data_IF_405707158440
#
_entry.id   IF_405707158440
#
_cell.length_a   1.000
_cell.length_b   1.000
_cell.length_c   1.000
_cell.angle_alpha   90.00
_cell.angle_beta   90.00
_cell.angle_gamma   90.00
#
_symmetry.space_group_name_H-M   'P 1'
#
loop_
_entity.id
_entity.type
_entity.pdbx_description
1 polymer ?
#
# COMPACT_ATOMS: atom_id res chain seq x y z
N UNK A 1 -12.54 8.94 -7.09
CA UNK A 1 -12.45 8.22 -5.45
C UNK A 1 -12.02 6.97 -5.57
N UNK A 2 -11.11 6.54 -4.96
CA UNK A 2 -10.54 5.37 -5.33
C UNK A 2 -10.50 4.66 -3.61
N UNK A 3 -11.60 4.56 -3.48
CA UNK A 3 -11.72 3.56 -2.13
C UNK A 3 -10.92 2.87 -1.52
N UNK A 4 -10.51 1.51 -3.13
CA UNK A 4 -9.70 0.75 -2.20
C UNK A 4 -8.39 0.85 -1.40
N UNK A 5 -7.62 2.02 -2.84
CA UNK A 5 -6.26 2.20 -1.82
C UNK A 5 -5.98 2.65 -0.54
N UNK A 6 -7.36 4.08 -0.24
CA UNK A 6 -6.85 4.19 0.90
C UNK A 6 -7.25 3.31 2.61
N UNK A 7 -8.46 2.44 1.92
CA UNK A 7 -8.47 1.43 2.98
C UNK A 7 -7.33 0.41 3.00
N UNK A 8 -6.82 -0.01 2.46
CA UNK A 8 -5.21 -0.36 2.32
C UNK A 8 -4.04 -0.18 2.54
N UNK A 9 -4.10 1.55 2.64
CA UNK A 9 -3.52 2.17 3.32
C UNK A 9 -3.69 2.24 4.93
N UNK A 10 -4.42 2.42 5.13
CA UNK A 10 -5.35 2.81 6.52
C UNK A 10 -4.90 1.22 6.97
N UNK A 11 -5.25 0.05 7.02
CA UNK A 11 -5.00 -1.76 7.35
C UNK A 11 -3.16 -1.37 7.50
N UNK A 12 -2.75 -1.02 6.48
CA UNK A 12 -1.39 -1.44 6.58
C UNK A 12 -0.49 -0.51 7.69
N UNK A 13 -0.94 0.65 8.29
CA UNK A 13 -0.61 1.56 9.47
C UNK A 13 -0.76 0.94 10.42
N UNK A 14 -2.53 0.43 10.73
CA UNK A 14 -2.67 0.00 11.84
C UNK A 14 -1.97 -1.64 12.27
N UNK A 15 -1.71 -2.29 10.86
CA UNK A 15 -0.53 -3.23 11.19
C UNK A 15 0.64 -3.44 10.97
N UNK A 16 1.39 -2.11 10.91
CA UNK A 16 2.67 -1.70 11.05
C UNK A 16 3.25 -1.49 12.34
N UNK A 17 2.12 -0.59 13.20
CA UNK A 17 1.80 -0.44 14.35
C UNK A 17 1.85 -1.23 15.23
N UNK A 18 1.15 -2.51 14.77
CA UNK A 18 0.72 -3.80 15.45
C UNK A 18 1.93 -4.19 15.63
N UNK A 19 3.02 -5.14 14.21
CA UNK A 19 4.06 -5.87 14.24
C UNK A 19 5.25 -4.72 14.99
N UNK A 20 5.31 -3.37 15.57
CA UNK A 20 6.58 -3.27 16.19
C UNK A 20 6.46 -3.10 17.68
N UNK A 21 4.94 -3.79 17.94
CA UNK A 21 5.20 -4.20 19.50
C UNK A 21 5.26 -5.63 19.29
N UNK A 22 4.61 -6.97 18.38
CA UNK A 22 4.64 -7.81 18.12
C UNK A 22 5.55 -8.23 17.16
N UNK A 23 6.95 -8.11 17.61
CA UNK A 23 8.05 -8.33 16.38
C UNK A 23 7.91 -10.44 16.09
N UNK A 24 7.22 -10.91 16.89
CA UNK A 24 7.15 -12.75 16.82
C UNK A 24 6.18 -13.19 15.48
N UNK A 25 5.18 -12.26 15.77
CA UNK A 25 3.64 -12.58 14.57
C UNK A 25 4.53 -12.37 13.11
N UNK A 26 4.49 -13.84 12.83
CA UNK A 26 4.82 -14.11 11.55
C UNK A 26 3.64 -14.09 10.58
N UNK A 27 2.66 -15.12 11.15
CA UNK A 27 1.17 -14.93 10.89
C UNK A 27 1.26 -13.63 10.11
N UNK A 28 0.79 -12.67 11.21
CA UNK A 28 0.52 -11.28 10.65
C UNK A 28 1.54 -10.67 9.64
N UNK A 29 2.63 -10.86 9.53
CA UNK A 29 3.57 -10.19 8.96
C UNK A 29 3.34 -10.85 7.13
N UNK A 30 3.09 -12.00 7.64
CA UNK A 30 2.84 -13.09 5.66
C UNK A 30 1.48 -12.45 5.31
N UNK A 31 0.01 -11.63 6.05
CA UNK A 31 -1.21 -10.97 5.77
C UNK A 31 -0.74 -9.42 5.54
N UNK A 32 0.27 -9.21 5.92
CA UNK A 32 0.43 -7.75 5.56
C UNK A 32 1.32 -7.78 4.36
N UNK A 33 2.51 -8.82 4.08
CA UNK A 33 2.79 -8.50 2.68
C UNK A 33 2.07 -8.79 1.60
N UNK A 34 1.13 -9.98 1.95
CA UNK A 34 0.33 -9.73 0.86
C UNK A 34 -1.05 -8.33 0.18
N UNK A 35 -1.06 -8.12 1.57
CA UNK A 35 -1.98 -6.78 1.31
C UNK A 35 -0.99 -5.80 0.71
N UNK A 36 0.33 -5.54 1.10
CA UNK A 36 0.89 -4.57 -0.04
C UNK A 36 1.37 -4.88 -0.96
N UNK A 37 1.42 -6.10 -1.51
CA UNK A 37 1.24 -6.62 -2.94
C UNK A 37 0.50 -6.49 -3.59
N UNK A 38 -0.79 -6.42 -3.24
CA UNK A 38 -2.28 -6.05 -3.95
C UNK A 38 -2.55 -4.71 -3.84
N UNK A 39 -1.77 -3.86 -3.36
CA UNK A 39 -1.93 -2.21 -3.53
C UNK A 39 -0.65 -2.06 -4.06
N UNK A 40 0.20 -2.79 -4.51
CA UNK A 40 1.37 -2.19 -5.22
C UNK A 40 0.93 -2.73 -7.02
N UNK A 41 -0.30 -4.24 -7.25
CA UNK A 41 -0.61 -4.12 -8.30
C UNK A 41 -1.62 -3.54 -9.13
N UNK A 42 -2.06 -2.89 -8.14
CA UNK A 42 -3.47 -1.56 -8.43
C UNK A 42 -2.69 -0.54 -8.34
N UNK A 43 -1.98 0.43 -7.77
CA UNK A 43 -1.27 1.30 -8.16
C UNK A 43 0.01 1.07 -9.29
N UNK A 44 0.23 0.01 -9.99
CA UNK A 44 0.70 -0.15 -11.56
C UNK A 44 -0.23 0.01 -12.41
N UNK A 45 -1.22 -0.75 -12.05
CA UNK A 45 -2.47 -0.80 -13.18
C UNK A 45 -2.74 0.53 -13.36
N UNK A 46 -3.29 1.76 -11.92
CA UNK A 46 -3.24 3.21 -12.04
C UNK A 46 -2.54 3.43 -12.70
N UNK A 47 -1.00 3.62 -12.65
CA UNK A 47 -0.13 4.49 -13.35
C UNK A 47 0.05 4.33 -14.74
N UNK A 48 0.01 2.91 -15.52
CA UNK A 48 -0.37 2.15 -16.43
C UNK A 48 -1.71 2.86 -17.10
N UNK A 49 -3.07 3.06 -16.63
CA UNK A 49 -3.72 4.10 -17.02
C UNK A 49 -4.18 5.53 -17.07
N UNK A 50 -3.71 5.98 -16.14
CA UNK A 50 -4.05 7.04 -15.90
C UNK A 50 -2.70 7.95 -14.65
N UNK A 51 -1.35 8.37 -15.21
CA UNK A 51 -0.78 8.81 -14.09
C UNK A 51 -0.90 9.68 -13.30
N UNK A 52 -2.07 10.79 -14.05
CA UNK A 52 -2.49 12.22 -13.26
C UNK A 52 -3.04 11.86 -11.99
N UNK A 53 -3.70 10.61 -12.31
CA UNK A 53 -4.68 9.71 -10.95
C UNK A 53 -3.88 9.22 -10.06
N UNK A 54 -2.24 9.04 -10.52
CA UNK A 54 -1.74 7.88 -9.64
C UNK A 54 -0.87 8.99 -9.27
N UNK A 55 -0.30 9.79 -9.75
CA UNK A 55 0.66 11.15 -9.16
C UNK A 55 -0.03 11.91 -7.39
N UNK A 56 -1.42 12.27 -7.61
CA UNK A 56 -2.46 12.72 -6.94
C UNK A 56 -2.01 11.42 -5.40
N UNK A 57 -2.49 10.43 -6.29
CA UNK A 57 -3.26 9.53 -5.16
C UNK A 57 -1.57 9.49 -4.10
N UNK A 58 -0.54 9.04 -4.95
CA UNK A 58 0.48 9.13 -3.70
C UNK A 58 1.26 10.48 -2.90
N UNK A 59 0.91 11.71 -3.83
CA UNK A 59 1.18 12.76 -3.00
C UNK A 59 0.22 12.87 -1.91
N UNK A 60 -1.03 12.12 -1.94
CA UNK A 60 -2.14 12.06 -0.96
C UNK A 60 -1.92 11.46 0.46
N UNK A 61 -0.89 10.18 -0.38
CA UNK A 61 -0.73 9.18 0.88
C UNK A 61 0.61 8.99 1.15
N UNK A 62 1.48 9.95 0.58
CA UNK A 62 2.78 9.83 1.09
C UNK A 62 3.48 8.50 0.93
N UNK A 63 3.25 8.01 -0.23
CA UNK A 63 3.50 6.46 -0.82
C UNK A 63 4.82 6.78 -1.42
N UNK A 64 6.30 5.91 -1.41
CA UNK A 64 7.79 5.69 -1.99
C UNK A 64 7.06 5.54 -3.73
N UNK A 65 7.83 6.56 -4.38
CA UNK A 65 7.07 6.27 -5.79
C UNK A 65 7.43 4.83 -6.33
N UNK A 66 6.89 3.96 -6.94
CA UNK A 66 7.38 2.81 -7.76
C UNK A 66 8.18 3.13 -8.49
N UNK A 67 9.94 2.45 -8.27
CA UNK A 67 10.38 2.87 -9.48
C UNK A 67 10.71 1.61 -9.99
N UNK A 68 10.28 1.61 -11.85
CA UNK A 68 9.81 0.72 -12.10
C UNK A 68 10.97 1.02 -12.84
N UNK A 69 11.99 -0.32 -12.57
CA UNK A 69 13.42 -0.22 -13.73
C UNK A 69 13.20 -0.79 -15.21
#
# INVERSE_FOLDING_TARGET
MSIPVFCFTNKIRKLTSHLKLHKQDYASRRGLRKILGKRQRLLVYLSNKNRIRYQELISQLNIRELKTR
#
